data_IF_051707835466
#
_entry.id   IF_051707835466
#
_cell.length_a   1.000
_cell.length_b   1.000
_cell.length_c   1.000
_cell.angle_alpha   90.00
_cell.angle_beta   90.00
_cell.angle_gamma   90.00
#
_symmetry.space_group_name_H-M   'P 1'
#
loop_
_entity.id
_entity.type
_entity.pdbx_description
1 polymer ?
#
# COMPACT_ATOMS: atom_id res chain seq x y z
N UNK A 1 6.87 10.47 -16.13
CA UNK A 1 6.22 10.43 -15.01
C UNK A 1 5.18 8.92 -14.88
N UNK A 2 5.63 8.21 -13.90
CA UNK A 2 4.91 7.11 -13.43
C UNK A 2 6.42 6.29 -13.24
N UNK A 3 6.57 6.06 -11.82
CA UNK A 3 6.74 4.47 -11.52
C UNK A 3 7.24 4.43 -10.22
N UNK A 4 6.31 4.82 -9.21
CA UNK A 4 6.25 4.76 -7.63
C UNK A 4 5.97 3.55 -7.01
N UNK A 5 5.69 2.31 -8.09
CA UNK A 5 5.73 1.23 -7.28
C UNK A 5 6.07 -0.10 -8.27
N UNK A 6 7.38 0.07 -8.94
CA UNK A 6 8.07 -1.57 -9.01
C UNK A 6 8.30 -2.55 -8.58
N UNK A 7 7.01 -2.89 -8.49
CA UNK A 7 7.07 -4.36 -7.66
C UNK A 7 7.12 -5.32 -9.08
N UNK A 8 8.34 -5.93 -9.57
CA UNK A 8 8.14 -7.04 -10.81
C UNK A 8 8.11 -8.14 -10.19
N UNK A 9 7.72 -9.04 -10.98
CA UNK A 9 8.04 -10.52 -10.66
C UNK A 9 9.49 -10.58 -10.01
N UNK A 10 10.66 -10.19 -10.77
CA UNK A 10 11.42 -10.79 -10.96
C UNK A 10 12.12 -10.58 -9.58
N UNK A 11 11.99 -9.43 -8.87
CA UNK A 11 12.39 -9.76 -7.39
C UNK A 11 12.04 -10.44 -6.38
N UNK A 12 10.53 -11.39 -6.98
CA UNK A 12 10.27 -12.32 -6.07
C UNK A 12 11.24 -13.24 -6.37
N UNK A 13 11.98 -13.58 -7.72
CA UNK A 13 12.63 -14.71 -7.65
C UNK A 13 13.94 -15.10 -6.45
N UNK A 14 14.53 -13.37 -6.31
CA UNK A 14 15.73 -13.01 -5.56
C UNK A 14 15.44 -12.68 -3.61
N UNK A 15 13.82 -12.67 -3.76
CA UNK A 15 13.33 -12.36 -2.57
C UNK A 15 13.76 -13.38 -1.27
N UNK A 16 14.20 -14.26 -1.09
CA UNK A 16 14.76 -15.59 -0.93
C UNK A 16 15.97 -15.79 -0.42
N UNK A 17 16.87 -14.75 -1.05
CA UNK A 17 17.98 -15.41 -1.62
C UNK A 17 18.61 -15.20 0.06
N UNK A 18 18.52 -14.30 0.82
CA UNK A 18 19.15 -13.56 2.15
C UNK A 18 18.37 -14.20 3.33
N UNK A 19 17.51 -15.55 2.73
CA UNK A 19 16.83 -16.44 3.77
C UNK A 19 17.84 -17.03 4.45
N UNK A 20 18.35 -17.09 5.96
CA UNK A 20 19.15 -18.42 6.67
C UNK A 20 18.43 -19.84 7.11
N UNK A 21 17.30 -20.35 6.62
CA UNK A 21 16.18 -21.51 6.41
C UNK A 21 16.06 -21.56 5.22
N UNK A 22 16.85 -23.07 4.91
CA UNK A 22 16.95 -23.02 3.30
C UNK A 22 15.76 -24.38 2.84
N UNK A 23 14.99 -24.56 4.38
CA UNK A 23 13.95 -25.62 4.00
C UNK A 23 12.82 -25.19 2.95
N UNK A 24 12.49 -25.84 2.13
CA UNK A 24 11.42 -25.51 1.18
C UNK A 24 11.36 -24.18 0.63
N UNK A 25 12.35 -23.78 0.66
CA UNK A 25 12.71 -22.09 -0.33
C UNK A 25 12.33 -21.68 -1.62
N UNK A 26 12.36 -23.07 -2.12
CA UNK A 26 12.04 -23.59 -3.79
C UNK A 26 10.33 -23.06 -4.12
N UNK A 27 10.09 -23.98 -3.29
CA UNK A 27 8.39 -24.30 -2.85
C UNK A 27 7.63 -22.64 -2.60
N UNK A 28 8.84 -22.26 -1.70
CA UNK A 28 7.84 -20.94 -1.05
C UNK A 28 8.48 -19.82 -2.26
N UNK A 29 9.22 -19.35 -3.18
CA UNK A 29 9.70 -18.76 -4.59
C UNK A 29 8.74 -19.13 -5.51
N UNK A 30 8.08 -20.66 -5.91
CA UNK A 30 6.96 -21.00 -6.72
C UNK A 30 6.20 -20.37 -5.92
N UNK A 31 5.76 -20.53 -4.68
CA UNK A 31 4.13 -20.09 -4.42
C UNK A 31 4.24 -18.31 -4.58
N UNK A 32 5.72 -17.90 -3.91
CA UNK A 32 5.23 -16.33 -4.18
C UNK A 32 5.31 -15.88 -5.71
N UNK A 33 6.12 -16.53 -6.71
CA UNK A 33 5.95 -16.47 -7.81
C UNK A 33 4.61 -16.42 -8.72
N UNK A 34 3.91 -17.38 -8.29
CA UNK A 34 2.62 -17.34 -8.54
C UNK A 34 1.57 -16.52 -7.97
N UNK A 35 1.34 -16.32 -6.69
CA UNK A 35 1.23 -15.25 -5.31
C UNK A 35 0.91 -14.04 -7.00
N UNK A 36 2.36 -13.69 -6.93
CA UNK A 36 2.52 -12.50 -7.63
C UNK A 36 2.09 -11.77 -9.20
N UNK A 37 2.06 -12.96 -9.47
CA UNK A 37 1.12 -13.29 -11.18
C UNK A 37 0.24 -12.77 -11.27
N UNK A 38 -0.49 -13.72 -9.95
CA UNK A 38 -1.87 -13.32 -9.73
C UNK A 38 -2.64 -11.88 -9.69
N UNK A 39 -1.54 -11.22 -8.57
CA UNK A 39 -2.14 -10.13 -7.88
C UNK A 39 -1.78 -8.62 -8.76
N UNK A 40 -0.31 -8.88 -9.17
CA UNK A 40 0.14 -7.65 -9.72
C UNK A 40 -0.93 -7.16 -11.09
N UNK A 41 -1.30 -7.99 -11.71
CA UNK A 41 -1.86 -7.48 -13.02
C UNK A 41 -2.98 -6.70 -12.70
N UNK A 42 -4.11 -7.13 -11.94
CA UNK A 42 -4.87 -6.51 -11.43
C UNK A 42 -4.55 -5.16 -10.31
N UNK A 43 -4.53 -4.97 -9.32
CA UNK A 43 -3.62 -4.34 -8.64
C UNK A 43 -2.75 -2.95 -9.32
N UNK A 44 -2.16 -3.35 -10.06
CA UNK A 44 -1.16 -2.19 -11.37
C UNK A 44 -2.86 -1.39 -11.96
N UNK A 45 -3.61 -2.10 -12.28
CA UNK A 45 -4.88 -1.56 -13.25
C UNK A 45 -5.71 -0.98 -12.25
N UNK A 46 -5.85 -1.49 -11.06
CA UNK A 46 -6.53 -0.41 -10.12
C UNK A 46 -5.24 0.85 -9.63
N UNK A 47 -4.38 0.92 -9.75
CA UNK A 47 -3.55 1.67 -9.09
C UNK A 47 -3.14 3.03 -10.48
N UNK A 48 -2.86 2.38 -11.70
CA UNK A 48 -3.08 3.08 -12.92
C UNK A 48 -4.59 4.01 -13.04
N UNK A 49 -5.53 3.23 -13.05
CA UNK A 49 -7.10 4.08 -12.97
C UNK A 49 -7.19 5.06 -11.83
N UNK A 50 -6.60 4.50 -10.87
CA UNK A 50 -6.77 6.19 -9.16
C UNK A 50 -6.20 7.39 -10.05
N UNK A 51 -5.25 7.44 -10.97
CA UNK A 51 -3.99 8.86 -11.06
C UNK A 51 -3.79 9.35 -10.29
N UNK A 52 -3.20 9.09 -9.21
CA UNK A 52 -2.52 9.13 -7.79
C UNK A 52 -1.52 10.21 -8.44
N UNK A 53 -1.58 11.33 -7.77
CA UNK A 53 -0.17 12.11 -7.63
C UNK A 53 0.66 11.51 -6.25
N UNK A 54 1.74 12.33 -6.64
CA UNK A 54 3.11 11.69 -5.92
C UNK A 54 2.88 12.15 -4.30
N UNK A 55 2.40 12.84 -3.90
CA UNK A 55 1.50 13.17 -2.54
C UNK A 55 0.44 12.27 -2.32
N UNK A 56 -0.64 11.72 -3.18
CA UNK A 56 -1.18 11.07 -2.54
C UNK A 56 -0.63 9.38 -2.66
N UNK A 57 0.29 8.88 -3.65
CA UNK A 57 0.79 7.77 -3.20
C UNK A 57 1.89 7.91 -2.25
N UNK A 58 2.58 8.34 -1.52
CA UNK A 58 3.05 8.22 -0.53
C UNK A 58 2.28 8.58 0.97
N UNK A 59 0.97 9.46 0.91
CA UNK A 59 0.06 9.18 1.71
C UNK A 59 -0.93 8.08 1.63
N UNK A 60 -0.85 7.32 0.59
CA UNK A 60 -1.63 5.68 0.39
C UNK A 60 -0.39 4.77 0.94
N UNK A 61 0.67 4.87 0.79
CA UNK A 61 1.57 3.78 1.69
C UNK A 61 1.42 3.97 3.04
N UNK A 62 2.00 5.45 3.41
CA UNK A 62 1.83 5.45 5.25
C UNK A 62 0.31 5.12 5.43
N UNK A 63 -0.45 5.16 4.90
CA UNK A 63 -2.19 4.82 5.44
C UNK A 63 -2.14 3.24 5.10
N UNK A 64 -1.92 2.73 4.31
CA UNK A 64 -2.24 1.35 4.35
C UNK A 64 -0.89 0.33 5.15
N UNK A 65 0.18 0.72 5.48
CA UNK A 65 1.42 0.21 6.12
C UNK A 65 0.96 0.41 7.64
N UNK A 66 -0.21 1.67 8.50
CA UNK A 66 -0.54 1.61 9.76
C UNK A 66 -1.87 1.28 9.53
N UNK A 67 -2.80 0.80 8.63
CA UNK A 67 -3.81 0.02 8.76
C UNK A 67 -4.24 -1.07 9.34
N UNK A 68 -3.29 -1.80 9.97
CA UNK A 68 -2.87 -2.99 10.15
C UNK A 68 -3.60 -2.94 11.70
N UNK A 69 -5.49 -2.69 11.61
CA UNK A 69 -6.12 -3.05 12.98
C UNK A 69 -5.93 -4.74 12.87
N UNK A 70 -4.85 -5.37 12.47
CA UNK A 70 -5.32 -6.69 12.41
C UNK A 70 -4.37 -7.50 12.97
N UNK A 71 -3.19 -7.09 13.38
CA UNK A 71 -2.10 -7.43 14.22
C UNK A 71 -2.09 -7.30 15.04
N UNK A 72 -1.82 -7.75 16.54
CA UNK A 72 -1.76 -7.37 18.06
C UNK A 72 -0.95 -6.82 18.47
N UNK A 73 -0.69 -5.79 18.14
CA UNK A 73 0.54 -4.84 18.65
C UNK A 73 0.06 -3.92 19.71
N UNK A 74 1.78 -3.64 20.48
CA UNK A 74 1.56 -3.01 21.79
C UNK A 74 0.83 -1.99 21.47
N UNK A 75 -0.10 -1.25 22.63
CA UNK A 75 -0.45 0.30 22.43
C UNK A 75 0.71 1.59 22.22
N UNK A 76 1.69 1.53 22.53
CA UNK A 76 2.55 2.36 22.30
C UNK A 76 2.43 1.81 20.86
N UNK A 77 2.93 1.17 19.74
CA UNK A 77 2.63 1.16 18.46
C UNK A 77 1.32 1.71 18.05
N UNK A 78 0.49 0.65 18.21
CA UNK A 78 -1.13 1.32 17.83
C UNK A 78 -1.19 3.03 17.92
N UNK A 79 -0.79 3.82 18.98
CA UNK A 79 -0.76 5.45 19.62
C UNK A 79 0.32 5.92 18.24
N UNK A 80 1.04 5.37 17.76
CA UNK A 80 2.37 5.93 16.92
C UNK A 80 1.82 5.65 15.84
N UNK A 81 1.44 4.74 15.12
CA UNK A 81 -0.04 4.19 13.97
C UNK A 81 -0.75 5.58 13.75
N UNK A 82 -1.57 5.61 14.53
CA UNK A 82 -2.94 6.53 14.70
C UNK A 82 -2.18 8.11 14.44
N UNK A 83 -1.18 8.59 15.51
CA UNK A 83 -0.35 9.90 15.17
C UNK A 83 -0.34 9.84 13.71
N UNK A 84 0.33 9.24 13.13
CA UNK A 84 1.06 8.69 11.59
C UNK A 84 -0.71 9.12 11.01
N UNK A 85 -0.72 8.40 11.16
CA UNK A 85 -2.60 8.75 10.16
C UNK A 85 -3.14 9.90 10.21
N UNK A 86 -3.08 10.22 11.49
CA UNK A 86 -3.95 11.74 12.02
C UNK A 86 -3.09 12.61 10.89
N UNK A 87 -1.87 13.26 11.19
CA UNK A 87 -1.34 13.47 9.99
C UNK A 87 -1.13 14.10 8.53
N UNK A 88 -0.90 12.51 8.56
CA UNK A 88 -1.14 12.18 6.66
C UNK A 88 -2.34 12.96 6.40
N UNK A 89 -3.46 12.75 7.21
CA UNK A 89 -4.58 13.03 6.49
C UNK A 89 -4.90 14.74 6.54
N UNK A 90 -4.04 15.14 7.74
CA UNK A 90 -4.29 16.58 7.85
C UNK A 90 -3.76 17.22 6.45
N UNK A 91 -2.34 16.79 6.53
CA UNK A 91 -1.36 17.45 5.09
C UNK A 91 -2.35 16.84 3.95
N UNK A 92 -2.36 16.15 4.01
CA UNK A 92 -3.35 15.42 2.60
C UNK A 92 -4.85 16.83 2.54
N UNK A 93 -5.33 16.59 3.22
CA UNK A 93 -6.87 17.60 3.59
C UNK A 93 -6.19 18.84 2.99
N UNK A 94 -5.04 19.57 4.05
CA UNK A 94 -4.39 20.69 3.33
C UNK A 94 -4.16 20.91 1.65
N UNK A 95 -3.37 20.13 1.57
CA UNK A 95 -3.02 19.39 0.02
C UNK A 95 -4.09 20.14 -1.23
N UNK A 96 -5.19 19.21 -0.36
CA UNK A 96 -6.59 19.20 -1.56
C UNK A 96 -7.25 20.52 -1.60
N UNK A 97 -7.54 21.06 -0.02
CA UNK A 97 -7.79 22.99 -0.23
C UNK A 97 -6.90 23.60 -0.28
N UNK A 98 -5.97 24.00 -0.30
CA UNK A 98 -4.86 25.41 -0.09
C UNK A 98 -4.26 24.90 -1.62
N UNK A 99 -3.52 24.07 -1.92
CA UNK A 99 -2.83 23.77 -3.64
C UNK A 99 -3.31 23.41 -4.65
N UNK A 100 -4.38 22.78 -4.79
CA UNK A 100 -5.47 22.06 -5.61
C UNK A 100 -7.02 22.82 -5.19
N UNK A 101 -7.12 23.62 -4.75
CA UNK A 101 -8.44 24.73 -4.70
C UNK A 101 -9.75 23.66 -4.70
N UNK A 102 -9.74 22.10 -4.35
CA UNK A 102 -10.21 21.62 -4.43
C UNK A 102 -12.20 21.84 -3.33
N UNK A 103 -13.01 22.08 -3.80
CA UNK A 103 -13.96 22.42 -3.11
C UNK A 103 -15.09 20.86 -2.32
N UNK A 104 -14.72 19.79 -2.98
CA UNK A 104 -15.04 19.00 -2.71
C UNK A 104 -13.90 17.38 -2.74
N UNK A 105 -13.14 17.53 -1.97
CA UNK A 105 -12.08 16.82 -1.80
C UNK A 105 -12.70 15.62 -1.07
N UNK A 106 -13.71 15.53 -0.93
CA UNK A 106 -13.99 14.35 0.43
C UNK A 106 -14.46 13.23 -0.54
N UNK A 107 -14.69 13.14 -1.82
CA UNK A 107 -14.95 12.31 -3.04
C UNK A 107 -13.48 11.26 -3.04
N UNK A 108 -12.75 12.52 -3.23
CA UNK A 108 -11.19 11.57 -3.52
C UNK A 108 -10.39 11.52 -2.36
N UNK A 109 -10.66 11.67 -1.20
CA UNK A 109 -10.28 10.68 0.09
C UNK A 109 -10.87 9.56 -0.03
N UNK A 110 -12.23 9.36 -0.28
CA UNK A 110 -12.99 8.14 -0.34
C UNK A 110 -12.55 7.35 -0.85
N UNK A 111 -11.88 7.55 -2.22
CA UNK A 111 -11.40 7.16 -3.46
C UNK A 111 -9.95 6.34 -3.09
N UNK A 112 -9.28 6.92 -1.84
CA UNK A 112 -8.34 6.59 -1.66
C UNK A 112 -8.50 5.28 -0.71
N UNK A 113 -9.23 5.64 0.44
CA UNK A 113 -10.08 4.59 1.05
C UNK A 113 -10.01 3.49 0.24
N UNK A 114 -10.92 3.26 -0.51
CA UNK A 114 -11.06 2.28 -1.25
C UNK A 114 -10.49 1.52 -2.19
N UNK A 115 -9.22 2.20 -2.47
CA UNK A 115 -7.80 1.41 -2.84
C UNK A 115 -7.31 1.35 -1.93
N UNK A 116 -6.98 1.50 -0.63
CA UNK A 116 -6.48 0.94 0.90
C UNK A 116 -7.05 -0.39 1.00
N UNK A 117 -8.31 -0.44 1.22
CA UNK A 117 -9.17 -1.36 1.60
C UNK A 117 -9.58 -3.04 0.33
N UNK A 118 -8.98 -2.56 -0.84
CA UNK A 118 -8.75 -3.41 -2.12
C UNK A 118 -7.36 -4.09 -2.03
N UNK A 119 -6.32 -3.35 -1.11
CA UNK A 119 -4.70 -3.72 -0.94
C UNK A 119 -5.06 -4.70 0.46
N UNK A 120 -5.98 -3.88 1.50
CA UNK A 120 -5.75 -5.10 2.60
C UNK A 120 -6.39 -6.29 2.74
N UNK A 121 -7.76 -6.17 1.65
CA UNK A 121 -8.30 -7.76 1.20
C UNK A 121 -7.42 -8.58 0.01
N UNK A 122 -6.79 -7.56 -0.38
CA UNK A 122 -5.72 -8.47 -1.22
C UNK A 122 -4.31 -9.51 -0.64
N UNK A 123 -4.07 -9.11 1.07
CA UNK A 123 -3.35 -9.43 1.57
C UNK A 123 -3.87 -10.68 2.56
N UNK A 124 -5.41 -11.15 2.37
CA UNK A 124 -6.29 -11.99 3.01
C UNK A 124 -6.52 -13.16 2.48
N UNK A 125 -6.07 -13.23 1.05
CA UNK A 125 -6.55 -14.71 -0.31
C UNK A 125 -4.98 -15.23 0.08
#
# INVERSE_FOLDING_TARGET
MGSYAYISVDVAEHFFDDCHNQNNIEEAKRAFVKFMHMVLPSSREVIRRAKLEESEFLALIVLTFWFSDCLQMRDEIVKIGERYRQDVLKELQAHYREDLKLDDYALRVGELFTLIFNFDVGFLI
#
